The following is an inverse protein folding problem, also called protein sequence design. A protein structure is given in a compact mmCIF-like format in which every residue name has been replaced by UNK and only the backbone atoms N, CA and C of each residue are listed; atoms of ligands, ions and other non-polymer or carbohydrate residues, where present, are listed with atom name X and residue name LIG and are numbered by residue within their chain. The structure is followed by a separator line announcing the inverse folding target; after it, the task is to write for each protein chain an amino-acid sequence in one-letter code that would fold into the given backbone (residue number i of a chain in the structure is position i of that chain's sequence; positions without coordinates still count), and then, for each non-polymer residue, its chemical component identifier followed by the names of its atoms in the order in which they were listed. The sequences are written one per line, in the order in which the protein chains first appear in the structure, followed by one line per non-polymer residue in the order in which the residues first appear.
data_IF_795423052262
#
_entry.id   IF_795423052262
#
_cell.length_a   1.000
_cell.length_b   1.000
_cell.length_c   1.000
_cell.angle_alpha   90.00
_cell.angle_beta   90.00
_cell.angle_gamma   90.00
#
_symmetry.space_group_name_H-M   'P 1'
#
loop_
_entity.id
_entity.type
_entity.pdbx_description
1 polymer ?
#
# COMPACT_ATOMS: atom_id res chain seq x y z
N UNK A 1 14.89 -11.45 16.85
CA UNK A 1 13.95 -11.08 15.60
C UNK A 1 12.25 -10.78 16.06
N UNK A 2 12.22 -10.04 17.21
CA UNK A 2 10.92 -9.25 17.88
C UNK A 2 11.70 -7.61 17.09
N UNK A 3 12.76 -6.90 17.27
CA UNK A 3 13.79 -5.67 16.97
C UNK A 3 13.25 -5.31 15.07
N UNK A 4 12.92 -6.47 14.68
CA UNK A 4 13.14 -6.48 13.01
C UNK A 4 11.54 -6.06 12.81
N UNK A 5 10.51 -6.43 13.53
CA UNK A 5 9.33 -6.74 13.51
C UNK A 5 8.59 -5.32 14.17
N UNK A 6 9.16 -5.05 15.35
CA UNK A 6 9.06 -3.54 15.54
C UNK A 6 9.64 -2.35 14.77
N UNK A 7 10.66 -2.83 14.44
CA UNK A 7 11.10 -1.61 13.18
C UNK A 7 10.32 -1.28 12.15
N UNK A 8 9.40 -2.38 11.49
CA UNK A 8 8.90 -1.96 10.46
C UNK A 8 7.78 -1.39 10.85
N UNK A 9 6.95 -1.43 12.00
CA UNK A 9 5.47 -1.03 12.20
C UNK A 9 5.65 0.71 12.32
N UNK A 10 6.85 1.30 12.49
CA UNK A 10 7.37 2.82 13.11
C UNK A 10 7.31 3.53 11.70
N UNK A 11 6.60 3.56 10.41
CA UNK A 11 6.12 4.13 9.62
C UNK A 11 7.06 4.31 8.22
N UNK A 12 8.23 3.38 8.68
CA UNK A 12 9.10 3.36 7.29
C UNK A 12 8.80 2.21 6.38
N UNK A 13 7.39 2.37 5.40
CA UNK A 13 7.53 1.54 4.65
C UNK A 13 8.42 0.89 3.54
N UNK A 14 9.88 1.29 3.39
CA UNK A 14 11.03 0.41 2.89
C UNK A 14 11.40 -0.52 3.53
N UNK A 15 10.92 -0.96 4.27
CA UNK A 15 11.37 -2.11 5.37
C UNK A 15 10.43 -3.18 5.66
N UNK A 16 9.07 -2.74 4.77
CA UNK A 16 7.78 -3.56 5.04
C UNK A 16 7.96 -4.83 3.60
N UNK A 17 7.51 -5.76 3.91
CA UNK A 17 7.42 -6.67 5.23
C UNK A 17 8.72 -7.06 5.72
N UNK A 18 8.98 -7.69 6.72
CA UNK A 18 10.36 -7.68 6.64
C UNK A 18 10.69 -9.49 6.45
N UNK A 19 11.91 -8.80 5.53
CA UNK A 19 12.22 -10.10 4.34
C UNK A 19 14.02 -10.77 4.83
N UNK A 20 14.08 -11.92 4.62
CA UNK A 20 15.83 -12.52 4.68
C UNK A 20 15.81 -13.00 3.01
N UNK A 21 17.13 -13.26 3.05
CA UNK A 21 17.38 -13.26 1.61
C UNK A 21 16.35 -13.15 0.27
N UNK A 22 15.64 -12.50 0.30
CA UNK A 22 14.42 -12.20 -0.96
C UNK A 22 13.17 -12.99 -0.09
N UNK A 23 13.24 -13.80 0.84
CA UNK A 23 11.76 -13.75 1.10
C UNK A 23 11.06 -13.50 2.36
N UNK A 24 9.74 -12.85 2.51
CA UNK A 24 8.64 -12.47 3.53
C UNK A 24 9.31 -13.60 4.50
N UNK A 25 9.54 -13.16 5.99
CA UNK A 25 9.66 -13.89 7.28
C UNK A 25 8.49 -13.83 7.68
N UNK A 26 7.55 -15.24 7.89
CA UNK A 26 6.25 -15.54 8.02
C UNK A 26 5.97 -15.04 9.44
N UNK A 27 4.99 -14.39 9.58
CA UNK A 27 4.55 -13.96 11.27
C UNK A 27 4.58 -15.29 12.00
N UNK A 28 4.18 -16.11 11.81
CA UNK A 28 4.20 -17.64 12.81
C UNK A 28 5.84 -17.56 13.31
N UNK A 29 6.62 -17.48 12.33
CA UNK A 29 7.87 -18.17 12.90
C UNK A 29 8.55 -16.91 14.01
N UNK A 30 8.05 -15.67 14.20
CA UNK A 30 8.56 -14.71 15.00
C UNK A 30 7.32 -14.53 16.32
N UNK A 31 6.23 -15.94 16.58
CA UNK A 31 4.90 -15.11 17.27
C UNK A 31 5.57 -15.47 18.49
N UNK A 32 6.33 -16.63 18.58
CA UNK A 32 6.74 -16.74 19.82
C UNK A 32 7.55 -16.18 20.85
N UNK A 33 8.20 -15.11 19.83
CA UNK A 33 9.32 -13.69 19.95
C UNK A 33 8.25 -12.55 20.27
N UNK A 34 7.08 -12.13 20.19
CA UNK A 34 6.32 -10.89 19.95
C UNK A 34 5.31 -10.81 20.69
N UNK A 35 5.07 -9.72 21.51
CA UNK A 35 3.78 -9.73 21.95
C UNK A 35 2.16 -9.41 21.22
N UNK A 36 1.22 -9.90 22.14
CA UNK A 36 0.30 -10.14 21.43
C UNK A 36 -0.29 -8.46 20.57
N UNK A 37 -0.02 -7.59 21.59
CA UNK A 37 0.27 -6.32 20.26
C UNK A 37 0.92 -5.60 19.86
N UNK A 38 1.87 -6.36 19.03
CA UNK A 38 2.74 -6.46 18.15
C UNK A 38 2.17 -7.12 16.91
N UNK A 39 2.02 -8.42 17.29
CA UNK A 39 1.12 -9.09 16.43
C UNK A 39 -0.29 -8.54 15.81
N UNK A 40 -0.74 -8.13 16.46
CA UNK A 40 -2.27 -7.40 16.13
C UNK A 40 -1.97 -6.43 15.03
N UNK A 41 -0.64 -5.31 15.58
CA UNK A 41 -0.43 -4.06 14.78
C UNK A 41 0.02 -4.66 13.54
N UNK A 42 0.98 -6.01 13.74
CA UNK A 42 1.49 -6.23 12.41
C UNK A 42 0.01 -6.76 10.94
N UNK A 43 -0.66 -7.60 11.73
CA UNK A 43 -1.50 -7.78 10.85
C UNK A 43 -2.71 -7.04 10.33
N UNK A 44 -2.84 -6.04 11.25
CA UNK A 44 -3.59 -4.57 10.79
C UNK A 44 -2.70 -4.07 10.02
N UNK A 45 -1.47 -4.26 9.86
CA UNK A 45 -0.98 -3.39 9.09
C UNK A 45 -0.68 -3.82 7.51
N UNK A 46 -0.47 -5.47 7.72
CA UNK A 46 -0.91 -5.85 6.25
C UNK A 46 -1.85 -6.31 6.03
N UNK A 47 -3.33 -6.15 6.77
CA UNK A 47 -4.60 -6.16 6.04
C UNK A 47 -4.73 -4.48 5.03
N UNK A 48 -4.12 -3.10 6.15
CA UNK A 48 -3.86 -1.81 5.15
C UNK A 48 -2.97 -2.44 4.18
N UNK A 49 -1.83 -2.77 4.04
CA UNK A 49 -0.98 -2.80 3.02
C UNK A 49 -1.72 -3.68 1.76
N UNK A 50 -2.31 -4.34 2.09
CA UNK A 50 -3.37 -5.37 0.75
C UNK A 50 -4.65 -4.81 0.32
N UNK A 51 -5.31 -3.40 0.71
CA UNK A 51 -6.29 -3.10 1.20
C UNK A 51 -6.06 -2.25 -0.21
N UNK A 52 -6.80 -2.86 -1.09
CA UNK A 52 -6.74 -1.95 -3.03
C UNK A 52 -7.83 -0.50 -2.92
N UNK A 53 -8.36 -0.40 -1.80
CA UNK A 53 -9.26 0.62 -1.91
C UNK A 53 -9.18 1.46 -0.45
N UNK A 54 -7.91 1.55 0.18
CA UNK A 54 -7.50 2.31 1.61
C UNK A 54 -8.20 3.36 1.44
N UNK A 55 -8.62 3.45 2.93
CA UNK A 55 -9.56 4.26 3.55
C UNK A 55 -8.81 4.86 4.67
N UNK A 56 -8.54 5.84 5.23
CA UNK A 56 -8.26 6.77 6.11
C UNK A 56 -9.43 7.66 7.08
N UNK A 57 -9.39 7.47 7.74
CA UNK A 57 -9.93 8.58 8.67
C UNK A 57 -9.85 10.28 8.30
N UNK A 58 -10.15 10.58 7.33
CA UNK A 58 -10.79 12.30 6.78
C UNK A 58 -10.65 13.21 7.79
N UNK A 59 -10.52 12.71 9.45
CA UNK A 59 -10.12 14.16 9.98
C UNK A 59 -8.50 13.61 10.01
N UNK A 60 -7.76 14.88 9.75
CA UNK A 60 -6.56 14.92 9.92
C UNK A 60 -5.75 14.58 11.01
N UNK A 61 -6.19 15.36 12.07
CA UNK A 61 -5.88 14.81 13.47
C UNK A 61 -6.06 13.56 13.89
N UNK A 62 -6.73 12.09 13.36
CA UNK A 62 -7.13 11.47 13.17
C UNK A 62 -6.35 9.91 12.23
N UNK A 63 -6.57 10.42 10.79
CA UNK A 63 -5.58 9.96 10.18
C UNK A 63 -5.89 8.29 9.73
N UNK A 64 -5.99 7.62 10.78
CA UNK A 64 -6.28 6.49 11.34
C UNK A 64 -6.95 4.82 9.80
N UNK A 65 -6.03 4.78 9.25
CA UNK A 65 -6.66 3.37 8.80
C UNK A 65 -8.19 2.44 9.17
N UNK A 66 -9.24 2.66 8.04
CA UNK A 66 -10.54 1.88 8.19
C UNK A 66 -10.31 1.17 7.57
N UNK A 67 -10.49 -0.42 7.90
CA UNK A 67 -10.61 -1.38 7.65
C UNK A 67 -11.71 -1.63 6.62
N UNK A 68 -11.87 -2.55 5.65
CA UNK A 68 -12.97 -2.79 4.58
C UNK A 68 -13.54 -3.95 5.07
N UNK A 69 -15.41 -2.64 5.66
CA UNK A 69 -16.63 -4.12 6.17
C UNK A 69 -16.95 -4.66 4.95
N UNK A 70 -17.51 -6.08 5.43
CA UNK A 70 -17.98 -6.86 4.62
C UNK A 70 -19.22 -6.50 3.60
N UNK A 71 -19.91 -4.92 3.91
CA UNK A 71 -20.38 -4.55 3.27
C UNK A 71 -20.13 -2.86 2.19
N UNK A 72 -20.31 -3.23 1.17
CA UNK A 72 -19.98 -2.07 -0.16
C UNK A 72 -20.57 -0.71 0.25
N UNK A 73 -19.84 -0.31 1.65
CA UNK A 73 -20.69 0.66 2.01
C UNK A 73 -20.11 2.18 1.23
N UNK A 74 -20.90 3.08 1.19
CA UNK A 74 -20.39 4.30 0.63
C UNK A 74 -19.41 4.90 1.50
N UNK A 75 -19.29 4.85 2.69
CA UNK A 75 -18.48 5.83 3.72
C UNK A 75 -18.35 4.55 4.76
N UNK A 76 -17.18 4.68 5.45
CA UNK A 76 -16.50 3.91 6.94
C UNK A 76 -16.75 5.06 7.60
N UNK A 77 -17.06 4.41 8.96
CA UNK A 77 -17.10 5.02 10.65
C UNK A 77 -15.53 4.88 11.13
N UNK A 78 -15.03 5.95 11.64
CA UNK A 78 -13.89 6.13 12.41
C UNK A 78 -14.29 5.36 13.86
N UNK A 79 -13.51 4.24 14.23
CA UNK A 79 -14.01 3.82 15.64
C UNK A 79 -13.49 4.50 16.76
N UNK A 80 -12.55 5.24 16.59
CA UNK A 80 -11.56 6.55 17.09
C UNK A 80 -12.53 7.80 17.55
N UNK A 81 -12.40 8.53 16.43
CA UNK A 81 -13.23 9.45 16.32
C UNK A 81 -15.08 9.80 15.65
N UNK A 82 -15.22 8.68 15.51
CA UNK A 82 -16.50 8.94 14.50
C UNK A 82 -17.10 9.35 13.61
N UNK A 83 -15.89 10.13 12.78
CA UNK A 83 -16.27 10.40 11.87
C UNK A 83 -16.46 9.75 10.69
N UNK A 84 -17.68 9.99 9.92
CA UNK A 84 -17.49 9.41 8.70
C UNK A 84 -16.39 9.58 7.50
N UNK A 85 -16.21 8.74 6.65
CA UNK A 85 -15.21 8.77 5.47
C UNK A 85 -15.98 8.43 4.16
N UNK A 86 -15.87 8.63 3.43
CA UNK A 86 -16.26 8.39 2.10
C UNK A 86 -15.43 7.43 1.51
N UNK A 87 -16.12 6.47 0.91
CA UNK A 87 -14.84 5.20 0.44
C UNK A 87 -14.42 5.59 -0.96
N UNK A 88 -15.20 6.50 -1.44
CA UNK A 88 -14.96 6.52 -2.63
C UNK A 88 -14.11 7.88 -2.94
N UNK A 89 -14.49 9.05 -2.63
CA UNK A 89 -13.36 10.59 -2.65
C UNK A 89 -12.44 10.34 -1.57
N UNK A 90 -12.50 9.82 -0.42
CA UNK A 90 -11.43 9.44 0.47
C UNK A 90 -12.04 10.65 1.57
N UNK A 91 -12.57 11.57 1.10
CA UNK A 91 -13.25 12.79 2.41
C UNK A 91 -14.28 12.37 3.37
N UNK A 92 -14.35 13.47 3.73
CA UNK A 92 -16.10 13.40 4.79
C UNK A 92 -16.91 13.21 3.82
N UNK A 93 -17.92 11.85 4.72
CA UNK A 93 -19.36 11.80 4.39
C UNK A 93 -20.04 12.40 3.60
N UNK A 94 -20.84 12.72 2.59
CA UNK A 94 -21.56 13.56 2.16
C UNK A 94 -22.75 12.73 1.66
N UNK A 95 -24.05 13.25 1.00
CA UNK A 95 -24.83 13.20 0.29
C UNK A 95 -24.40 13.31 -1.02
N UNK A 96 -25.43 12.57 -2.06
CA UNK A 96 -25.28 13.13 -3.68
C UNK A 96 -23.86 12.22 -4.22
N UNK A 97 -23.54 12.79 -5.06
CA UNK A 97 -22.63 12.10 -6.02
C UNK A 97 -21.05 13.28 -5.32
N UNK A 98 -20.07 11.97 -5.25
CA UNK A 98 -18.68 12.83 -5.17
C UNK A 98 -17.88 13.87 -6.02
N UNK A 99 -18.38 14.88 -5.56
CA UNK A 99 -17.23 16.06 -6.01
C UNK A 99 -15.58 15.51 -6.07
N UNK A 100 -15.51 15.09 -7.17
CA UNK A 100 -14.21 14.06 -7.22
C UNK A 100 -13.20 15.64 -8.15
N UNK A 101 -13.31 16.68 -7.72
CA UNK A 101 -12.38 17.40 -8.52
C UNK A 101 -10.98 17.27 -7.65
N UNK A 102 -10.12 17.43 -7.69
CA UNK A 102 -8.43 16.73 -7.66
C UNK A 102 -8.24 17.92 -6.59
N UNK A 103 -7.40 18.56 -5.83
CA UNK A 103 -7.41 19.85 -5.41
C UNK A 103 -5.76 19.85 -5.87
N UNK A 104 -5.50 21.03 -5.87
CA UNK A 104 -4.78 21.83 -6.68
C UNK A 104 -2.99 20.30 -6.67
N UNK A 105 -2.91 20.05 -5.39
CA UNK A 105 -1.44 19.52 -4.44
C UNK A 105 -1.58 17.86 -5.01
N UNK A 106 -2.84 17.72 -5.52
CA UNK A 106 -3.48 16.45 -6.36
C UNK A 106 -2.83 16.25 -7.87
N UNK A 107 -3.07 17.22 -8.15
CA UNK A 107 -2.73 18.04 -9.84
C UNK A 107 -1.76 17.92 -10.54
N UNK A 108 -1.10 18.73 -9.08
CA UNK A 108 0.41 19.11 -9.45
C UNK A 108 1.20 17.61 -9.23
N UNK A 109 0.48 17.01 -8.23
CA UNK A 109 1.35 15.61 -8.15
C UNK A 109 1.68 14.79 -9.37
N UNK A 110 0.12 14.49 -9.64
CA UNK A 110 -0.28 13.53 -10.91
C UNK A 110 0.60 14.47 -11.82
N UNK A 111 0.78 15.56 -11.79
CA UNK A 111 1.58 16.38 -13.93
C UNK A 111 2.69 15.79 -13.02
N UNK A 112 3.49 16.30 -12.11
CA UNK A 112 4.79 15.13 -11.67
C UNK A 112 4.75 13.51 -12.42
N UNK A 113 4.12 13.27 -11.83
CA UNK A 113 4.16 11.54 -11.97
C UNK A 113 4.25 11.26 -13.42
N UNK A 114 3.69 12.37 -14.38
CA UNK A 114 3.31 11.56 -15.57
C UNK A 114 4.77 11.99 -16.20
N UNK A 115 5.15 13.02 -15.91
CA UNK A 115 6.33 13.67 -16.27
C UNK A 115 7.47 12.62 -15.81
N UNK A 116 7.57 12.28 -14.60
CA UNK A 116 8.74 11.19 -14.24
C UNK A 116 8.51 9.96 -14.48
N UNK A 117 7.79 9.39 -15.33
CA UNK A 117 7.02 8.43 -16.12
C UNK A 117 6.75 7.24 -14.39
N UNK A 118 5.99 7.70 -13.27
CA UNK A 118 5.94 6.90 -12.16
C UNK A 118 4.77 6.20 -12.24
N UNK A 119 4.94 4.76 -12.26
CA UNK A 119 3.99 3.51 -12.65
C UNK A 119 2.67 3.39 -11.26
N UNK A 120 1.69 2.82 -11.56
CA UNK A 120 1.13 2.34 -10.15
C UNK A 120 1.06 1.02 -10.56
N UNK A 121 1.34 0.22 -9.31
CA UNK A 121 0.92 -1.04 -8.71
C UNK A 121 0.03 -1.77 -9.60
N UNK A 122 0.19 -2.74 -10.60
CA UNK A 122 -1.17 -3.24 -11.04
C UNK A 122 -2.18 -4.26 -10.30
N UNK A 123 -1.76 -4.51 -9.20
CA UNK A 123 -2.38 -5.04 -7.71
C UNK A 123 -3.10 -4.22 -6.88
N UNK A 124 -2.24 -2.98 -6.02
CA UNK A 124 -2.75 -2.38 -5.13
C UNK A 124 -2.66 -0.77 -5.54
N UNK A 125 -2.95 -0.42 -6.86
CA UNK A 125 -2.74 0.68 -7.52
C UNK A 125 -1.59 1.91 -6.86
N UNK A 126 -1.13 1.18 -5.96
CA UNK A 126 0.25 2.31 -4.95
C UNK A 126 0.87 2.84 -6.53
N UNK A 127 1.41 4.05 -6.39
CA UNK A 127 2.17 4.77 -7.05
C UNK A 127 3.67 4.40 -6.81
N UNK A 128 4.64 4.01 -7.90
CA UNK A 128 6.07 3.29 -7.52
C UNK A 128 6.84 4.45 -8.37
N UNK A 129 7.67 4.34 -7.72
CA UNK A 129 8.77 5.61 -8.52
C UNK A 129 10.19 5.19 -8.21
N UNK A 130 10.89 5.05 -9.57
CA UNK A 130 12.09 4.30 -9.45
C UNK A 130 13.25 6.04 -9.90
N UNK A 131 14.36 5.58 -9.25
CA UNK A 131 15.40 6.56 -9.28
C UNK A 131 16.36 6.03 -9.93
N UNK A 132 16.53 4.85 -10.20
CA UNK A 132 17.98 4.48 -11.08
C UNK A 132 17.77 2.82 -11.03
N UNK A 133 18.46 2.22 -12.30
CA UNK A 133 18.83 0.60 -11.90
C UNK A 133 17.28 0.09 -12.65
N UNK A 134 17.32 -1.37 -12.27
CA UNK A 134 16.87 -2.16 -12.88
C UNK A 134 15.36 -1.55 -13.05
N UNK A 135 14.23 -1.96 -14.19
CA UNK A 135 12.66 -2.47 -14.24
C UNK A 135 12.27 -3.16 -13.37
N UNK A 136 12.88 -4.18 -12.89
CA UNK A 136 12.17 -5.28 -12.07
C UNK A 136 11.79 -4.81 -10.45
N UNK A 137 10.35 -4.17 -10.02
CA UNK A 137 10.43 -3.85 -9.01
C UNK A 137 9.37 -4.98 -8.03
N UNK A 138 9.51 -4.87 -6.88
CA UNK A 138 8.62 -5.65 -5.98
C UNK A 138 8.06 -4.57 -5.21
N UNK A 139 6.47 -4.26 -5.46
CA UNK A 139 5.56 -3.86 -4.65
C UNK A 139 5.78 -3.47 -3.36
N UNK A 140 5.66 -2.93 -2.43
CA UNK A 140 5.27 -3.56 -0.86
C UNK A 140 3.53 -4.49 -0.61
N UNK A 141 3.19 -4.45 -1.28
CA UNK A 141 1.97 -6.07 -1.74
C UNK A 141 2.36 -6.88 -1.80
N UNK A 142 3.84 -7.12 -1.96
CA UNK A 142 4.52 -8.12 -2.99
C UNK A 142 4.09 -8.71 -4.38
N UNK A 143 3.27 -7.54 -5.11
CA UNK A 143 3.52 -7.61 -6.50
C UNK A 143 5.03 -7.21 -7.36
N UNK A 144 5.39 -8.23 -8.01
CA UNK A 144 6.37 -7.97 -9.06
C UNK A 144 5.87 -7.19 -10.36
N UNK A 145 6.51 -5.84 -10.33
CA UNK A 145 5.94 -4.95 -11.26
C UNK A 145 7.37 -4.32 -12.36
N UNK A 146 6.89 -4.80 -13.82
CA UNK A 146 7.75 -4.29 -14.66
C UNK A 146 7.66 -2.60 -14.76
N UNK A 147 8.41 -1.90 -14.05
CA UNK A 147 8.43 -0.33 -14.21
C UNK A 147 8.14 -0.02 -15.63
N UNK A 148 8.42 -0.55 -16.51
CA UNK A 148 8.90 -0.04 -17.97
C UNK A 148 7.26 0.11 -18.61
N UNK A 149 6.38 -0.83 -18.36
CA UNK A 149 4.89 -0.95 -18.95
C UNK A 149 4.15 -0.69 -17.77
N UNK A 150 4.09 -1.10 -16.18
CA UNK A 150 3.15 -0.86 -15.46
C UNK A 150 2.28 -2.10 -15.19
N UNK A 151 2.70 -3.27 -15.51
CA UNK A 151 2.18 -5.32 -15.90
C UNK A 151 3.21 -5.64 -14.57
N UNK A 152 2.56 -6.40 -14.38
CA UNK A 152 2.87 -8.11 -13.74
C UNK A 152 4.11 -8.66 -14.69
N UNK A 153 5.83 -8.48 -13.84
CA UNK A 153 6.83 -8.67 -14.54
C UNK A 153 6.30 -10.32 -15.00
N UNK A 154 6.92 -10.82 -16.12
CA UNK A 154 6.68 -12.28 -16.66
C UNK A 154 4.93 -12.16 -17.69
N UNK A 155 4.46 -11.59 -17.25
CA UNK A 155 3.01 -11.09 -17.94
C UNK A 155 2.86 -9.83 -18.89
N UNK A 156 4.54 -9.53 -19.25
CA UNK A 156 4.15 -8.18 -20.28
C UNK A 156 5.50 -8.58 -21.04
N UNK A 157 5.33 -8.58 -22.14
CA UNK A 157 6.42 -8.53 -23.99
C UNK A 157 7.60 -7.52 -23.88
N UNK A 158 7.88 -6.66 -22.04
CA UNK A 158 8.75 -6.11 -22.69
C UNK A 158 10.19 -6.93 -23.23
N UNK A 159 11.36 -6.26 -23.34
CA UNK A 159 12.36 -6.61 -24.11
C UNK A 159 13.18 -7.14 -22.60
N UNK A 160 13.22 -6.47 -21.55
CA UNK A 160 13.78 -6.76 -19.79
C UNK A 160 12.87 -7.38 -19.04
N UNK A 161 11.84 -7.95 -19.07
CA UNK A 161 10.88 -8.51 -18.87
C UNK A 161 11.71 -10.38 -17.97
N UNK A 162 12.57 -10.41 -18.54
CA UNK A 162 13.01 -12.18 -18.80
C UNK A 162 14.14 -12.68 -17.99
N UNK A 163 14.95 -11.40 -17.03
CA UNK A 163 16.17 -12.07 -16.42
C UNK A 163 16.52 -11.11 -15.30
N UNK A 164 14.99 -12.07 -14.21
CA UNK A 164 14.93 -12.08 -12.89
C UNK A 164 15.55 -13.49 -12.64
N UNK A 165 16.85 -13.89 -12.05
CA UNK A 165 17.08 -15.07 -11.51
C UNK A 165 16.25 -15.58 -10.22
N UNK A 166 15.75 -17.16 -10.44
CA UNK A 166 14.46 -17.87 -10.45
C UNK A 166 14.87 -17.77 -9.24
N UNK A 167 13.50 -17.94 -7.89
CA UNK A 167 13.90 -17.40 -6.68
C UNK A 167 14.64 -19.26 -6.28
N UNK A 168 16.09 -19.51 -5.67
CA UNK A 168 16.45 -20.45 -4.99
C UNK A 168 15.98 -20.46 -3.38
#
# INVERSE_FOLDING_TARGET
MSKLFESTLDGSSYFWPPRCCFEEIPLWLASACLSQDTIKRFKDKMTELKDTNKTYCSNPDCARYLAPSRCRDRFRVCNHCLQRTCTSCKGSSHRGMCNNVPNDGTREFLKLAAKKRWRNCPQCLRMLQRDQGCSALYCICGAPVCYECGNILGQCSCKMGLKVPPRW
#
